data_IF_969428616964
#
_entry.id   IF_969428616964
#
_cell.length_a   1.000
_cell.length_b   1.000
_cell.length_c   1.000
_cell.angle_alpha   90.00
_cell.angle_beta   90.00
_cell.angle_gamma   90.00
#
_symmetry.space_group_name_H-M   'P 1'
#
loop_
_entity.id
_entity.type
_entity.pdbx_description
1 polymer ?
#
# COMPACT_ATOMS: atom_id res chain seq x y z
N UNK A 1 6.81 -1.24 -12.84
CA UNK A 1 5.28 -0.70 -12.97
C UNK A 1 4.60 -1.83 -12.16
N UNK A 2 3.51 -1.35 -11.26
CA UNK A 2 2.50 -2.03 -10.59
C UNK A 2 1.04 -1.44 -11.38
N UNK A 3 0.54 -2.28 -12.64
CA UNK A 3 -0.39 -1.57 -13.18
C UNK A 3 -1.76 -2.82 -12.87
N UNK A 4 -1.79 -3.69 -12.67
CA UNK A 4 -3.14 -4.43 -12.26
C UNK A 4 -3.44 -4.36 -10.90
N UNK A 5 -2.54 -5.56 -10.34
CA UNK A 5 -2.48 -5.12 -8.97
C UNK A 5 -1.45 -4.72 -7.47
N UNK A 6 -1.95 -3.58 -7.08
CA UNK A 6 -1.04 -3.61 -6.06
C UNK A 6 -1.45 -2.83 -4.54
N UNK A 7 -0.84 -3.13 -3.79
CA UNK A 7 -1.30 -2.15 -2.60
C UNK A 7 -0.64 -0.60 -2.24
N UNK A 8 -1.22 0.58 -2.52
CA UNK A 8 -0.89 1.82 -2.05
C UNK A 8 -0.73 2.24 -1.07
N UNK A 9 0.12 2.94 -0.64
CA UNK A 9 0.42 3.82 0.89
C UNK A 9 0.23 5.10 0.94
N UNK A 10 -0.39 5.65 1.71
CA UNK A 10 -0.83 7.35 1.69
C UNK A 10 -0.21 7.66 3.41
N UNK A 11 0.05 9.11 3.67
CA UNK A 11 -0.43 9.66 4.98
C UNK A 11 -1.25 10.75 4.76
N UNK A 12 -2.34 10.37 5.46
CA UNK A 12 -3.36 11.04 5.29
C UNK A 12 -4.80 9.92 4.80
N UNK A 13 -5.73 10.55 4.91
CA UNK A 13 -7.27 9.96 4.61
C UNK A 13 -7.36 10.19 3.15
N UNK A 14 -7.34 11.32 2.55
CA UNK A 14 -7.65 12.18 1.31
C UNK A 14 -6.97 11.42 0.09
N UNK A 15 -7.40 10.92 -0.95
CA UNK A 15 -6.35 10.75 -2.10
C UNK A 15 -5.31 11.35 -2.54
N UNK A 16 -5.20 12.59 -2.68
CA UNK A 16 -4.22 13.40 -2.42
C UNK A 16 -3.17 13.34 -1.49
N UNK A 17 -3.17 12.43 -0.28
CA UNK A 17 -2.46 12.58 0.84
C UNK A 17 -0.95 11.94 0.17
N UNK A 18 -0.33 12.52 0.77
CA UNK A 18 1.54 12.00 0.64
C UNK A 18 1.49 10.55 -0.01
N UNK A 19 1.82 10.28 -0.77
CA UNK A 19 2.23 9.04 -1.13
C UNK A 19 3.44 8.86 -1.11
N UNK A 20 3.48 7.29 -0.32
CA UNK A 20 4.29 6.88 -0.06
C UNK A 20 5.17 5.60 -0.95
N UNK A 21 4.15 5.16 -1.72
CA UNK A 21 5.02 3.92 -2.37
C UNK A 21 2.81 3.50 -3.08
N UNK A 22 3.84 2.66 -4.27
CA UNK A 22 2.71 2.01 -4.73
C UNK A 22 3.48 0.34 -4.74
N UNK A 23 2.81 -0.75 -4.32
CA UNK A 23 3.67 -2.03 -3.75
C UNK A 23 3.14 -3.19 -4.72
N UNK A 24 3.93 -4.24 -5.80
CA UNK A 24 3.37 -5.29 -6.29
C UNK A 24 4.89 -6.15 -6.49
N UNK A 25 4.25 -7.44 -6.23
CA UNK A 25 5.33 -8.48 -6.61
C UNK A 25 5.49 -9.06 -5.21
N UNK A 26 6.88 -10.07 -5.02
CA UNK A 26 7.30 -10.57 -3.90
C UNK A 26 7.96 -9.51 -3.04
N UNK A 27 8.62 -8.62 -3.31
CA UNK A 27 9.51 -7.53 -2.60
C UNK A 27 9.07 -6.82 -1.66
N UNK A 28 9.47 -7.27 -0.21
CA UNK A 28 8.68 -6.66 1.05
C UNK A 28 9.34 -5.01 1.43
N UNK A 29 8.66 -3.94 1.15
CA UNK A 29 9.03 -2.72 1.40
C UNK A 29 9.61 -2.63 2.78
N UNK A 30 10.72 -1.40 2.55
CA UNK A 30 11.12 -1.00 4.32
C UNK A 30 9.63 -0.78 4.97
N UNK A 31 10.07 -0.34 6.24
CA UNK A 31 8.91 0.03 6.96
C UNK A 31 8.53 1.19 6.57
N UNK A 32 7.41 1.76 7.01
CA UNK A 32 6.31 3.17 6.61
C UNK A 32 6.29 3.92 7.63
N UNK A 33 6.55 4.79 7.67
CA UNK A 33 6.20 5.40 9.04
C UNK A 33 5.02 6.74 8.25
N UNK A 34 4.54 6.75 8.79
CA UNK A 34 3.04 8.06 8.51
C UNK A 34 3.85 8.95 8.89
N UNK A 35 3.12 10.08 8.00
CA UNK A 35 3.87 11.63 8.78
C UNK A 35 2.92 12.24 9.68
N UNK A 36 1.95 11.72 9.83
CA UNK A 36 0.95 12.14 10.40
C UNK A 36 0.05 10.97 11.83
N UNK A 37 -0.94 11.50 12.42
CA UNK A 37 -1.39 10.02 13.42
C UNK A 37 -2.34 9.17 12.55
N UNK A 38 -1.76 9.70 10.86
CA UNK A 38 -2.85 8.61 10.10
C UNK A 38 -2.39 8.14 9.13
N UNK A 39 -2.78 6.81 8.24
CA UNK A 39 -2.33 6.34 7.35
C UNK A 39 -3.52 5.40 6.58
N UNK A 40 -3.63 5.69 5.16
CA UNK A 40 -4.37 4.44 4.54
C UNK A 40 -3.81 3.65 3.64
N UNK A 41 -4.32 2.49 3.50
CA UNK A 41 -3.24 1.57 2.93
C UNK A 41 -4.78 1.05 2.05
N UNK A 42 -4.65 0.95 0.66
CA UNK A 42 -5.44 0.47 -0.48
C UNK A 42 -4.73 -0.26 -1.16
N UNK A 43 -5.60 -1.50 -1.12
CA UNK A 43 -5.19 -2.76 -2.28
C UNK A 43 -6.05 -2.38 -3.57
N UNK A 44 -5.57 -2.44 -4.70
CA UNK A 44 -6.42 -2.43 -5.48
C UNK A 44 -5.82 -4.20 -6.42
N UNK A 45 -7.30 -4.57 -7.18
CA UNK A 45 -7.00 -5.84 -7.61
C UNK A 45 -7.70 -5.97 -9.00
N UNK A 46 -7.29 -6.26 -10.06
CA UNK A 46 -8.66 -6.65 -10.99
C UNK A 46 -9.19 -8.32 -11.08
N UNK A 47 -9.92 -8.93 -12.17
CA UNK A 47 -10.88 -10.09 -12.32
C UNK A 47 -9.12 -10.66 -12.52
N UNK A 48 -8.34 -10.82 -12.78
CA UNK A 48 -7.50 -11.82 -13.09
C UNK A 48 -6.55 -12.14 -12.52
N UNK A 49 -5.30 -12.89 -12.59
CA UNK A 49 -4.52 -13.81 -11.41
C UNK A 49 -4.35 -13.27 -10.28
N UNK A 50 -4.95 -13.98 -9.38
CA UNK A 50 -4.80 -13.99 -8.18
C UNK A 50 -3.53 -14.21 -7.38
N UNK A 51 -2.96 -13.98 -6.41
CA UNK A 51 -1.58 -14.31 -5.29
C UNK A 51 -1.97 -14.54 -3.70
N UNK A 52 -1.17 -14.84 -3.36
CA UNK A 52 -1.33 -14.92 -1.55
C UNK A 52 -1.48 -13.45 -0.96
N UNK A 53 -1.49 -12.55 -1.48
CA UNK A 53 -2.01 -11.12 -1.00
C UNK A 53 -0.67 -10.83 -0.16
N UNK A 54 -1.47 -9.84 0.92
CA UNK A 54 -0.19 -9.17 1.58
C UNK A 54 -0.91 -8.88 3.23
N UNK A 55 0.54 -9.23 4.22
CA UNK A 55 0.06 -8.44 5.62
C UNK A 55 0.69 -7.42 6.10
N UNK A 56 0.02 -6.66 6.77
CA UNK A 56 0.36 -5.16 7.27
C UNK A 56 0.24 -5.12 8.72
N UNK A 57 1.03 -5.10 9.40
CA UNK A 57 1.55 -4.91 10.77
C UNK A 57 1.55 -3.25 10.96
N UNK A 58 0.87 -3.16 11.99
CA UNK A 58 0.99 -1.41 12.65
C UNK A 58 1.23 -1.26 13.83
N UNK A 59 2.54 -0.56 14.28
CA UNK A 59 2.81 -0.15 16.05
C UNK A 59 3.00 1.46 16.05
N UNK A 60 2.25 1.77 17.11
CA UNK A 60 3.13 3.42 17.14
C UNK A 60 4.39 3.55 18.00
#
# INVERSE_FOLDING_TARGET
VCKYDFVEVRSGLSADSRLHGKFCGAEKPEAITSQYNNMRIEFKSDNTVSKKGFKAQFFS
#
